data_IF_484339507834
#
_entry.id   IF_484339507834
#
_cell.length_a   1.000
_cell.length_b   1.000
_cell.length_c   1.000
_cell.angle_alpha   90.00
_cell.angle_beta   90.00
_cell.angle_gamma   90.00
#
_symmetry.space_group_name_H-M   'P 1'
#
loop_
_entity.id
_entity.type
_entity.pdbx_description
1 polymer ?
#
# COMPACT_ATOMS: atom_id res chain seq x y z
N UNK A 1 -69.45 2.21 -66.35
CA UNK A 1 -68.24 2.76 -66.97
C UNK A 1 -67.35 1.91 -66.46
N UNK A 2 -66.73 0.73 -66.94
CA UNK A 2 -66.41 0.46 -68.21
C UNK A 2 -64.78 1.43 -68.86
N UNK A 3 -63.69 0.68 -68.37
CA UNK A 3 -63.38 -0.09 -69.42
C UNK A 3 -62.04 -0.66 -68.64
N UNK A 4 -61.30 -1.65 -69.50
CA UNK A 4 -60.27 -2.70 -69.90
C UNK A 4 -59.03 -1.59 -70.06
N UNK A 5 -57.74 -2.06 -69.74
CA UNK A 5 -56.52 -2.13 -70.71
C UNK A 5 -55.56 -3.42 -69.85
N UNK A 6 -55.62 -4.79 -70.77
CA UNK A 6 -54.35 -5.20 -70.79
C UNK A 6 -52.71 -5.42 -70.12
N UNK A 7 -52.20 -6.66 -70.02
CA UNK A 7 -50.87 -6.93 -69.43
C UNK A 7 -49.58 -6.63 -70.56
N UNK A 8 -48.49 -6.51 -70.08
CA UNK A 8 -47.64 -6.86 -70.23
C UNK A 8 -46.50 -7.70 -69.15
N UNK A 9 -46.26 -9.51 -69.53
CA UNK A 9 -45.10 -9.77 -68.63
C UNK A 9 -44.24 -9.78 -69.56
N UNK A 10 -43.01 -8.92 -68.44
CA UNK A 10 -41.63 -8.91 -69.35
C UNK A 10 -40.83 -10.43 -68.20
N UNK A 11 -40.45 -11.31 -69.03
CA UNK A 11 -39.61 -12.76 -68.73
C UNK A 11 -38.49 -12.31 -69.19
N UNK A 12 -37.44 -12.10 -68.13
CA UNK A 12 -36.52 -11.99 -68.69
C UNK A 12 -35.38 -13.25 -67.97
N UNK A 13 -35.46 -14.23 -68.86
CA UNK A 13 -34.37 -15.34 -68.42
C UNK A 13 -32.88 -14.57 -68.42
N UNK A 14 -31.84 -14.40 -67.67
CA UNK A 14 -30.78 -14.87 -67.24
C UNK A 14 -30.57 -15.85 -66.64
N UNK A 15 -29.55 -16.54 -67.57
CA UNK A 15 -29.11 -17.54 -67.12
C UNK A 15 -27.61 -17.33 -66.25
N UNK A 16 -27.13 -17.21 -65.04
CA UNK A 16 -26.14 -16.36 -64.47
C UNK A 16 -25.51 -17.05 -63.18
N UNK A 17 -24.54 -17.77 -63.47
CA UNK A 17 -23.53 -18.62 -62.30
C UNK A 17 -23.71 -18.86 -61.12
N UNK A 18 -24.33 -19.99 -60.13
CA UNK A 18 -24.22 -19.88 -58.79
C UNK A 18 -22.46 -20.24 -58.49
N UNK A 19 -22.76 -19.05 -57.86
CA UNK A 19 -21.61 -18.87 -56.97
C UNK A 19 -21.70 -19.32 -55.26
N UNK A 20 -21.07 -20.50 -55.10
CA UNK A 20 -21.19 -20.68 -53.84
C UNK A 20 -20.87 -19.71 -52.40
N UNK A 21 -21.93 -19.19 -52.16
CA UNK A 21 -21.90 -18.08 -51.30
C UNK A 21 -20.79 -18.59 -49.76
N UNK A 22 -19.23 -18.78 -49.80
CA UNK A 22 -18.39 -18.78 -48.98
C UNK A 22 -18.45 -17.95 -47.65
N UNK A 23 -19.61 -18.07 -46.87
CA UNK A 23 -20.24 -17.46 -46.00
C UNK A 23 -18.24 -17.44 -45.00
N UNK A 24 -18.04 -16.29 -45.10
CA UNK A 24 -16.43 -16.11 -44.07
C UNK A 24 -17.03 -16.09 -42.80
N UNK A 25 -17.36 -16.81 -41.90
CA UNK A 25 -17.83 -16.57 -40.92
C UNK A 25 -15.96 -15.96 -39.94
N UNK A 26 -16.38 -14.57 -40.46
CA UNK A 26 -15.54 -13.69 -39.47
C UNK A 26 -15.17 -13.97 -37.58
N UNK A 27 -14.27 -14.86 -37.87
CA UNK A 27 -14.02 -15.11 -36.19
C UNK A 27 -13.85 -13.43 -35.66
N UNK A 28 -15.01 -12.91 -35.07
CA UNK A 28 -15.07 -11.75 -34.16
C UNK A 28 -13.72 -11.83 -32.66
N UNK A 29 -12.84 -12.29 -33.18
CA UNK A 29 -11.93 -11.83 -31.93
C UNK A 29 -12.50 -10.74 -31.32
N UNK A 30 -13.51 -11.22 -30.43
CA UNK A 30 -13.82 -9.93 -29.23
C UNK A 30 -13.19 -9.62 -27.96
N UNK A 31 -11.91 -9.15 -28.25
CA UNK A 31 -10.92 -8.65 -27.69
C UNK A 31 -11.77 -7.68 -26.18
N UNK A 32 -12.23 -8.09 -25.14
CA UNK A 32 -13.12 -8.12 -24.14
C UNK A 32 -12.27 -6.61 -23.44
N UNK A 33 -12.77 -5.57 -24.07
CA UNK A 33 -12.15 -4.08 -23.21
C UNK A 33 -12.19 -4.29 -22.05
N UNK A 34 -10.84 -4.16 -21.45
CA UNK A 34 -11.11 -4.51 -19.86
C UNK A 34 -11.40 -3.25 -19.22
N UNK A 35 -12.08 -2.96 -17.67
CA UNK A 35 -12.35 -1.90 -16.97
C UNK A 35 -11.10 -1.25 -16.07
N UNK A 36 -11.11 -0.07 -16.84
CA UNK A 36 -9.80 0.98 -16.05
C UNK A 36 -10.11 0.79 -15.30
N UNK A 37 -8.83 0.97 -13.57
CA UNK A 37 -9.24 0.91 -12.56
C UNK A 37 -7.62 1.86 -12.19
N UNK A 38 -8.12 3.25 -11.15
CA UNK A 38 -6.86 4.12 -11.09
C UNK A 38 -6.59 3.75 -9.56
N UNK A 39 -5.63 3.20 -9.62
CA UNK A 39 -5.30 2.91 -8.10
C UNK A 39 -3.87 4.46 -7.52
N UNK A 40 -4.31 4.97 -6.13
CA UNK A 40 -3.14 5.68 -5.61
C UNK A 40 -2.38 5.29 -4.96
N UNK A 41 -1.16 5.30 -5.44
CA UNK A 41 -0.27 4.72 -4.48
C UNK A 41 1.06 5.38 -4.01
N UNK A 42 1.78 5.56 -2.77
CA UNK A 42 3.30 6.26 -2.56
C UNK A 42 4.49 5.97 -2.69
N UNK A 43 4.85 7.14 -3.46
CA UNK A 43 6.96 6.78 -3.50
C UNK A 43 7.01 5.29 -3.98
N UNK A 44 6.41 4.58 -5.19
CA UNK A 44 6.75 3.43 -4.89
C UNK A 44 8.17 3.11 -5.24
N UNK A 45 8.52 2.31 -4.14
CA UNK A 45 10.05 1.52 -4.39
C UNK A 45 10.14 0.36 -5.39
N UNK A 46 11.70 0.25 -5.87
CA UNK A 46 11.44 -0.72 -6.70
C UNK A 46 10.83 -1.96 -7.04
N UNK A 47 11.18 -2.29 -5.51
CA UNK A 47 10.27 -4.01 -5.14
C UNK A 47 8.68 -2.77 -5.33
N UNK A 48 8.05 -2.24 -4.70
CA UNK A 48 6.67 -1.32 -4.88
C UNK A 48 6.04 -1.92 -6.14
N UNK A 49 7.51 -1.02 -7.08
CA UNK A 49 6.73 -1.18 -8.60
C UNK A 49 7.09 -2.92 -9.46
N UNK A 50 7.44 -3.83 -8.66
CA UNK A 50 7.54 -5.17 -9.36
C UNK A 50 6.41 -6.04 -8.67
N UNK A 51 5.58 -5.60 -7.49
CA UNK A 51 5.08 -6.06 -6.86
C UNK A 51 3.64 -5.41 -7.80
N UNK A 52 3.30 -4.29 -7.83
CA UNK A 52 2.22 -3.44 -8.97
C UNK A 52 2.59 -4.64 -10.60
N UNK A 53 3.13 -4.60 -10.80
CA UNK A 53 3.46 -4.94 -11.81
C UNK A 53 3.04 -6.43 -12.21
N UNK A 54 2.99 -7.38 -11.00
CA UNK A 54 2.66 -8.46 -11.20
C UNK A 54 1.30 -8.82 -10.64
N UNK A 55 0.36 -7.99 -9.84
CA UNK A 55 -0.70 -7.20 -9.92
C UNK A 55 -1.27 -6.62 -10.78
N UNK A 56 -0.87 -5.92 -11.92
CA UNK A 56 -0.85 -5.25 -13.30
C UNK A 56 -1.57 -6.44 -13.93
N UNK A 57 -0.73 -7.41 -14.47
CA UNK A 57 -0.63 -8.71 -14.91
C UNK A 57 -2.25 -9.40 -14.40
N UNK A 58 -2.34 -9.69 -13.31
CA UNK A 58 -3.24 -10.72 -12.57
C UNK A 58 -4.78 -9.71 -12.60
N UNK A 59 -4.81 -8.47 -13.07
CA UNK A 59 -5.68 -7.47 -12.95
C UNK A 59 -6.36 -8.08 -14.85
N UNK A 60 -5.63 -8.09 -15.38
CA UNK A 60 -5.76 -8.65 -16.99
C UNK A 60 -6.70 -9.89 -16.86
N UNK A 61 -6.08 -10.71 -16.30
CA UNK A 61 -6.73 -12.03 -16.06
C UNK A 61 -8.33 -11.86 -15.44
N UNK A 62 -8.37 -11.07 -14.46
CA UNK A 62 -9.72 -10.50 -14.19
C UNK A 62 -10.46 -9.49 -14.66
N UNK A 63 -10.27 -9.16 -15.84
CA UNK A 63 -11.11 -8.28 -16.51
C UNK A 63 -10.85 -6.36 -16.42
N UNK A 64 -9.81 -6.32 -15.62
CA UNK A 64 -9.33 -5.40 -15.34
C UNK A 64 -8.37 -4.70 -15.67
N UNK A 65 -7.76 -3.16 -16.27
CA UNK A 65 -7.06 -2.80 -16.76
C UNK A 65 -6.35 -1.86 -15.24
N UNK A 66 -5.35 -2.28 -14.36
CA UNK A 66 -4.95 -1.04 -13.27
C UNK A 66 -4.15 -0.09 -13.84
N UNK A 67 -4.26 1.30 -13.78
CA UNK A 67 -3.69 2.65 -13.74
C UNK A 67 -2.78 3.18 -12.50
N UNK A 68 -1.61 2.69 -12.00
CA UNK A 68 -0.84 3.52 -10.77
C UNK A 68 -0.98 4.93 -10.87
N UNK A 69 -1.46 5.66 -10.31
CA UNK A 69 -1.21 7.35 -9.68
C UNK A 69 -0.60 7.49 -8.55
N UNK A 70 0.89 7.87 -8.31
CA UNK A 70 1.84 8.20 -7.71
C UNK A 70 1.73 9.40 -7.11
N UNK A 71 1.35 9.36 -5.65
CA UNK A 71 1.74 11.02 -5.12
C UNK A 71 3.32 10.78 -4.14
N UNK A 72 3.11 11.52 -3.70
CA UNK A 72 4.86 11.89 -2.67
C UNK A 72 4.63 12.24 -1.32
N UNK A 73 3.23 12.30 -1.45
CA UNK A 73 2.78 12.72 0.65
C UNK A 73 1.62 11.25 0.93
N UNK A 74 1.65 11.40 2.24
CA UNK A 74 0.23 10.82 2.54
C UNK A 74 -1.17 11.27 2.86
N UNK A 75 -0.92 12.87 2.42
CA UNK A 75 -2.19 13.58 1.92
C UNK A 75 -2.95 14.07 1.27
N UNK A 76 -2.45 13.92 -0.07
CA UNK A 76 -3.43 13.56 -1.20
C UNK A 76 -3.97 12.46 -1.37
N UNK A 77 -3.53 10.88 -1.16
CA UNK A 77 -4.05 10.40 -1.94
C UNK A 77 -5.82 9.96 -1.35
N UNK A 78 -5.94 10.36 0.12
CA UNK A 78 -7.29 10.26 -0.23
C UNK A 78 -8.24 11.17 -0.23
N UNK A 79 -7.96 12.65 -0.66
CA UNK A 79 -8.29 13.33 -1.05
C UNK A 79 -9.02 13.25 -2.68
N UNK A 80 -7.88 12.74 -3.35
CA UNK A 80 -7.91 12.31 -4.80
C UNK A 80 -9.28 11.18 -4.61
N UNK A 81 -9.09 10.17 -3.94
CA UNK A 81 -9.81 9.04 -3.65
C UNK A 81 -11.32 9.86 -3.81
N UNK A 82 -11.94 10.76 -2.76
CA UNK A 82 -12.73 10.95 -2.34
C UNK A 82 -13.63 11.69 -3.87
N UNK A 83 -12.55 12.53 -4.06
CA UNK A 83 -13.27 13.44 -5.96
C UNK A 83 -13.41 12.49 -6.60
N UNK A 84 -13.26 10.83 -6.25
CA UNK A 84 -13.47 10.78 -8.03
C UNK A 84 -12.16 10.33 -8.84
N UNK A 85 -11.01 10.89 -8.74
CA UNK A 85 -9.59 11.26 -9.29
C UNK A 85 -9.10 10.05 -9.47
N UNK A 86 -9.40 8.88 -8.71
CA UNK A 86 -9.04 7.69 -8.28
C UNK A 86 -10.13 6.29 -7.80
N UNK A 87 -9.89 5.40 -8.34
CA UNK A 87 -10.85 4.46 -8.20
C UNK A 87 -10.40 3.86 -6.54
N UNK A 88 -9.42 3.56 -6.28
CA UNK A 88 -8.26 3.06 -4.76
C UNK A 88 -7.18 3.62 -4.11
N UNK A 89 -6.86 3.76 -3.45
CA UNK A 89 -5.62 3.83 -3.27
C UNK A 89 -4.99 2.78 -2.56
N UNK A 90 -3.54 2.68 -2.05
CA UNK A 90 -2.71 1.52 -1.21
C UNK A 90 -1.84 1.90 -0.79
N UNK A 91 -1.99 3.26 -0.13
CA UNK A 91 -0.69 3.69 1.04
C UNK A 91 -0.57 3.91 2.27
N UNK A 92 -1.83 3.22 3.22
CA UNK A 92 -2.24 3.85 4.40
C UNK A 92 -2.62 2.73 5.24
N UNK A 93 -2.65 2.32 6.76
CA UNK A 93 -3.33 1.80 7.55
C UNK A 93 -4.65 1.72 7.99
N UNK A 94 -5.08 1.16 8.69
CA UNK A 94 -6.55 0.95 9.16
C UNK A 94 -6.70 2.52 10.58
N UNK A 95 -6.27 2.59 11.03
CA UNK A 95 -6.15 3.92 11.88
C UNK A 95 -5.60 5.26 11.45
N UNK A 96 -4.78 4.85 9.95
CA UNK A 96 -5.01 6.02 9.13
C UNK A 96 -6.35 6.49 8.67
N UNK A 97 -7.41 5.94 7.90
CA UNK A 97 -7.83 5.47 7.64
C UNK A 97 -9.17 6.34 8.46
N UNK A 98 -9.32 5.46 9.50
CA UNK A 98 -10.29 6.19 10.55
C UNK A 98 -9.71 7.47 10.87
N UNK A 99 -8.81 7.92 11.14
CA UNK A 99 -8.46 9.23 11.74
C UNK A 99 -9.14 10.42 10.25
N UNK A 100 -8.48 9.91 9.11
CA UNK A 100 -8.85 10.56 8.31
C UNK A 100 -10.43 10.91 7.85
N UNK A 101 -10.68 9.25 7.88
CA UNK A 101 -12.35 9.97 7.88
C UNK A 101 -13.21 10.66 8.96
N UNK A 102 -12.43 10.72 10.26
CA UNK A 102 -13.26 11.16 11.11
C UNK A 102 -12.76 12.99 11.12
N UNK A 103 -11.80 13.51 10.65
CA UNK A 103 -11.50 14.96 10.19
C UNK A 103 -11.71 14.74 9.32
N UNK A 104 -12.30 14.81 8.02
CA UNK A 104 -12.64 14.74 6.82
C UNK A 104 -14.07 14.62 6.39
N UNK A 105 -15.06 14.32 7.71
CA UNK A 105 -16.28 13.80 7.32
C UNK A 105 -16.71 13.03 6.27
N UNK A 106 -15.56 11.65 6.18
CA UNK A 106 -15.89 10.79 4.91
C UNK A 106 -16.02 9.76 5.75
N UNK A 107 -16.09 8.42 4.48
CA UNK A 107 -16.97 7.41 4.92
C UNK A 107 -16.11 6.17 3.60
N UNK A 108 -14.75 6.58 3.66
CA UNK A 108 -13.84 5.59 2.71
C UNK A 108 -13.89 4.36 3.66
N UNK A 109 -13.59 3.34 2.52
CA UNK A 109 -13.72 1.84 3.20
C UNK A 109 -12.89 1.01 3.14
N UNK A 110 -11.94 0.29 3.87
CA UNK A 110 -10.96 -0.45 4.03
C UNK A 110 -11.18 -1.77 2.78
N UNK A 111 -11.20 -2.62 1.63
CA UNK A 111 -11.86 -3.21 1.01
C UNK A 111 -10.61 -4.37 0.62
N UNK A 112 -9.31 -4.20 1.00
CA UNK A 112 -8.89 -5.98 1.65
C UNK A 112 -7.48 -5.08 2.13
N UNK A 113 -6.43 -5.96 3.01
CA UNK A 113 -5.57 -5.57 3.35
C UNK A 113 -3.78 -6.06 2.21
N UNK A 114 -3.37 -5.43 2.85
CA UNK A 114 -1.53 -5.41 1.90
C UNK A 114 -0.94 -5.44 2.49
N UNK A 115 0.10 -4.90 3.26
CA UNK A 115 1.65 -5.15 4.33
C UNK A 115 1.37 -4.57 5.22
N UNK A 116 2.12 -5.81 6.17
CA UNK A 116 1.93 -4.91 7.47
C UNK A 116 3.74 -4.39 7.40
N UNK A 117 4.15 -3.32 7.53
CA UNK A 117 5.74 -3.19 8.09
C UNK A 117 6.41 -3.02 9.47
N UNK A 118 6.55 -3.52 9.75
CA UNK A 118 7.24 -3.09 11.57
C UNK A 118 7.78 -1.71 11.57
N UNK A 119 7.56 -1.21 12.46
CA UNK A 119 8.10 -0.09 12.97
C UNK A 119 9.65 -0.20 13.02
N UNK A 120 10.35 1.14 12.75
CA UNK A 120 12.26 1.13 13.07
C UNK A 120 12.23 2.63 13.08
N UNK A 121 13.28 2.56 14.16
CA UNK A 121 14.32 3.60 14.25
C UNK A 121 16.04 3.62 13.45
N UNK A 122 15.68 4.60 13.35
CA UNK A 122 16.97 4.79 12.42
C UNK A 122 17.91 6.11 12.89
N UNK A 123 19.55 5.49 12.48
CA UNK A 123 20.02 6.82 13.08
C UNK A 123 21.55 6.77 11.63
N UNK A 124 21.93 7.67 11.32
CA UNK A 124 23.04 8.05 11.08
C UNK A 124 24.78 8.11 11.55
N UNK A 125 24.32 8.40 12.71
CA UNK A 125 25.49 8.92 14.16
C UNK A 125 25.36 7.38 15.01
N UNK A 126 24.58 6.85 15.35
CA UNK A 126 24.66 5.96 16.68
C UNK A 126 23.89 4.45 15.34
N UNK A 127 25.06 3.18 16.31
CA UNK A 127 24.54 2.04 15.95
C UNK A 127 23.78 1.17 16.37
N UNK A 128 23.35 2.05 18.05
CA UNK A 128 22.77 1.35 19.26
C UNK A 128 21.55 2.15 19.51
N UNK A 129 20.24 1.98 19.84
CA UNK A 129 19.40 2.78 20.84
C UNK A 129 20.05 3.06 22.23
N UNK A 130 21.45 2.67 22.54
CA UNK A 130 21.90 2.56 24.00
C UNK A 130 23.55 4.06 23.77
N UNK A 131 23.58 3.96 22.36
CA UNK A 131 24.98 5.12 22.02
C UNK A 131 24.18 5.88 21.93
N UNK A 132 22.70 6.74 21.99
CA UNK A 132 22.33 7.78 21.66
C UNK A 132 22.69 8.64 23.01
N UNK A 133 23.06 10.02 22.65
CA UNK A 133 23.33 10.65 23.52
C UNK A 133 22.30 11.29 24.86
N UNK A 134 22.08 11.85 25.52
CA UNK A 134 21.31 12.59 26.52
C UNK A 134 21.17 13.31 25.71
N UNK A 135 20.12 14.47 25.96
CA UNK A 135 18.95 15.48 25.57
C UNK A 135 19.08 15.18 23.90
N UNK A 136 19.37 13.87 22.82
CA UNK A 136 19.26 13.63 22.11
C UNK A 136 17.75 14.01 21.23
N UNK A 137 17.77 14.31 20.07
CA UNK A 137 16.99 14.63 19.12
C UNK A 137 16.26 13.29 18.69
N UNK A 138 15.12 13.05 18.52
CA UNK A 138 14.31 12.17 17.66
C UNK A 138 13.05 13.05 16.93
N UNK A 139 13.36 12.72 15.33
CA UNK A 139 12.19 12.94 14.46
C UNK A 139 11.15 11.91 14.90
N UNK A 140 9.93 12.55 14.63
CA UNK A 140 8.61 11.61 14.18
C UNK A 140 7.98 12.26 13.55
N UNK A 141 6.90 11.50 12.82
CA UNK A 141 5.83 11.93 11.96
C UNK A 141 4.55 12.99 12.37
N UNK A 142 4.22 13.88 12.20
CA UNK A 142 3.50 14.69 12.82
C UNK A 142 1.96 14.03 12.47
N UNK A 143 1.48 13.32 11.94
CA UNK A 143 -0.21 13.15 11.63
C UNK A 143 -0.37 12.02 12.62
N UNK A 144 -1.44 12.32 13.65
CA UNK A 144 -1.97 11.80 14.79
C UNK A 144 -1.62 10.16 14.98
N UNK A 145 -1.50 9.47 13.73
CA UNK A 145 -1.41 7.82 13.95
C UNK A 145 -0.04 7.52 14.10
N UNK A 146 0.59 8.12 12.74
CA UNK A 146 2.10 7.90 12.83
C UNK A 146 2.85 8.47 14.12
N UNK A 147 2.68 9.63 14.48
CA UNK A 147 2.96 10.36 15.86
C UNK A 147 2.72 9.29 16.75
N UNK A 148 1.57 8.98 17.41
CA UNK A 148 1.30 7.70 18.27
C UNK A 148 2.03 6.46 18.16
N UNK A 149 2.04 6.08 16.90
CA UNK A 149 2.74 4.62 16.62
C UNK A 149 4.24 4.53 16.64
N UNK A 150 4.75 5.73 16.59
CA UNK A 150 6.41 5.98 16.70
C UNK A 150 6.38 6.26 18.28
N UNK A 151 5.85 6.98 18.74
CA UNK A 151 6.05 7.21 20.39
C UNK A 151 6.16 5.70 21.11
N UNK A 152 4.83 5.26 20.25
CA UNK A 152 4.52 3.29 21.06
C UNK A 152 6.26 2.42 20.55
N UNK A 153 6.66 2.77 20.04
CA UNK A 153 7.81 2.28 19.58
C UNK A 153 9.55 2.86 20.51
N UNK A 154 9.15 3.96 20.31
CA UNK A 154 10.32 4.55 21.51
C UNK A 154 10.09 4.50 22.79
N UNK A 155 8.65 3.79 22.72
CA UNK A 155 8.77 2.78 24.36
C UNK A 155 8.99 2.17 24.68
N UNK A 156 8.50 1.23 23.13
CA UNK A 156 9.79 -0.48 23.47
C UNK A 156 10.85 -0.68 22.96
N UNK A 157 11.55 0.77 22.77
CA UNK A 157 13.24 0.42 22.86
C UNK A 157 13.39 1.11 23.85
N UNK A 158 12.62 1.61 24.98
CA UNK A 158 13.36 1.85 26.29
C UNK A 158 13.57 3.37 26.32
N UNK A 159 13.26 4.32 25.79
CA UNK A 159 13.66 5.65 25.11
C UNK A 159 12.82 6.68 25.62
N UNK A 160 11.67 6.05 26.10
CA UNK A 160 10.14 7.29 26.78
C UNK A 160 9.48 6.09 27.19
N UNK A 161 8.83 7.09 28.42
CA UNK A 161 7.53 6.37 28.87
C UNK A 161 6.25 7.37 29.02
N UNK A 162 5.10 6.36 28.24
CA UNK A 162 3.95 7.32 27.81
C UNK A 162 3.08 6.82 29.07
N UNK A 163 2.47 8.10 29.37
CA UNK A 163 0.93 7.80 30.40
C UNK A 163 -0.14 6.52 30.51
N UNK A 164 -0.15 5.65 31.33
CA UNK A 164 -0.72 4.56 31.17
C UNK A 164 -2.09 4.84 31.03
N UNK A 165 -2.58 3.70 29.98
CA UNK A 165 -3.70 3.70 29.46
C UNK A 165 -3.84 4.73 28.15
N UNK A 166 -3.26 5.41 27.99
CA UNK A 166 -3.49 5.91 26.14
C UNK A 166 -3.18 5.26 25.18
N UNK A 167 -4.15 5.44 24.62
CA UNK A 167 -4.28 4.53 22.98
C UNK A 167 -3.91 5.56 21.56
N UNK A 168 -3.72 6.73 21.76
CA UNK A 168 -3.39 7.20 20.74
C UNK A 168 -2.48 8.29 21.93
N UNK A 169 -1.15 8.48 22.43
CA UNK A 169 -0.36 9.27 23.03
C UNK A 169 0.20 10.63 21.66
N UNK A 170 0.69 11.26 22.17
CA UNK A 170 1.15 12.68 21.74
C UNK A 170 2.66 12.87 22.79
N UNK A 171 3.17 13.74 22.04
CA UNK A 171 4.33 14.40 22.57
C UNK A 171 4.29 14.37 24.07
N UNK A 172 3.31 15.15 24.35
CA UNK A 172 2.72 15.66 25.90
C UNK A 172 2.17 14.71 26.72
N UNK A 173 2.36 13.10 26.14
CA UNK A 173 1.93 12.06 27.23
C UNK A 173 3.19 11.50 27.47
N UNK A 174 4.14 12.14 27.07
CA UNK A 174 5.55 11.11 27.59
C UNK A 174 5.72 11.92 29.54
N UNK A 175 5.42 10.81 29.78
CA UNK A 175 5.91 11.18 31.47
C UNK A 175 7.35 10.87 32.11
N UNK A 176 7.98 10.05 30.92
CA UNK A 176 9.88 9.84 31.42
C UNK A 176 10.95 10.07 30.55
N UNK A 177 11.72 10.50 30.17
CA UNK A 177 12.58 9.90 28.56
C UNK A 177 14.13 9.56 29.67
N UNK A 178 14.34 8.41 29.34
CA UNK A 178 15.73 7.71 29.94
C UNK A 178 17.24 8.79 29.55
N UNK A 179 16.65 9.40 28.29
CA UNK A 179 17.83 9.96 27.66
C UNK A 179 17.72 11.50 27.41
N UNK A 180 16.58 12.12 28.60
CA UNK A 180 15.89 13.40 28.36
C UNK A 180 15.74 14.14 26.73
N UNK A 181 15.22 12.82 25.98
CA UNK A 181 15.12 13.28 24.19
C UNK A 181 14.30 14.22 24.20
N UNK A 182 14.60 15.18 23.08
CA UNK A 182 13.91 15.87 22.18
C UNK A 182 13.60 15.59 20.80
N UNK A 183 11.62 15.43 21.17
CA UNK A 183 10.96 15.04 20.04
C UNK A 183 10.58 15.92 19.40
N UNK A 184 11.18 15.79 18.04
CA UNK A 184 10.62 17.18 16.61
C UNK A 184 9.52 16.14 15.72
N UNK A 185 8.57 16.76 15.60
CA UNK A 185 7.35 16.06 14.90
C UNK A 185 7.53 17.25 13.34
N UNK A 186 7.52 15.94 12.69
CA UNK A 186 7.68 16.79 10.97
C UNK A 186 6.87 16.02 9.94
N UNK A 187 6.90 16.17 9.02
CA UNK A 187 5.77 15.39 7.96
C UNK A 187 6.70 14.32 7.63
N UNK A 188 5.59 13.32 7.10
CA UNK A 188 6.40 11.71 7.03
C UNK A 188 7.59 11.48 6.42
N UNK A 189 7.24 12.04 5.13
CA UNK A 189 8.21 12.41 3.96
C UNK A 189 9.45 13.22 4.34
N UNK A 190 9.76 14.37 5.22
CA UNK A 190 10.68 14.35 5.75
C UNK A 190 11.59 13.84 6.89
N UNK A 191 11.11 12.82 7.33
CA UNK A 191 11.80 12.59 8.68
C UNK A 191 12.96 11.54 7.71
N UNK A 192 13.05 11.12 6.66
CA UNK A 192 14.71 10.50 6.52
C UNK A 192 15.44 11.45 5.89
N UNK A 193 15.58 12.62 5.45
CA UNK A 193 15.92 13.75 5.26
C UNK A 193 16.36 14.39 6.61
N UNK A 194 15.61 14.66 7.63
CA UNK A 194 15.78 14.89 8.91
C UNK A 194 17.32 14.00 9.91
N UNK A 195 17.73 13.17 9.42
CA UNK A 195 18.70 12.28 9.77
C UNK A 195 20.05 12.62 9.67
N UNK A 196 20.30 14.05 8.46
CA UNK A 196 21.59 14.89 8.69
C UNK A 196 21.30 15.62 9.89
N UNK A 197 20.30 16.15 10.70
CA UNK A 197 20.68 17.41 11.55
C UNK A 197 19.92 16.61 12.95
N UNK A 198 19.38 15.31 12.91
CA UNK A 198 18.70 14.59 14.03
C UNK A 198 19.61 13.55 14.70
N UNK A 199 19.55 12.99 15.70
CA UNK A 199 20.23 11.96 16.12
C UNK A 199 19.57 10.44 16.02
N UNK A 200 18.45 10.80 16.05
CA UNK A 200 17.77 9.64 15.46
C UNK A 200 16.07 10.08 14.59
N UNK A 201 15.68 8.88 13.57
CA UNK A 201 14.42 9.31 12.99
C UNK A 201 13.48 7.84 13.07
N UNK A 202 12.44 8.00 13.53
CA UNK A 202 11.29 6.66 12.86
C UNK A 202 10.59 7.00 11.97
N UNK A 203 10.96 6.16 10.94
CA UNK A 203 10.63 6.20 9.21
C UNK A 203 9.98 5.11 8.65
N UNK A 204 8.48 5.78 8.12
CA UNK A 204 7.57 4.66 7.80
C UNK A 204 8.63 3.61 6.68
N UNK A 205 8.27 2.36 6.22
CA UNK A 205 9.28 1.61 5.42
C UNK A 205 9.25 2.27 3.90
N UNK A 206 7.91 2.63 3.17
CA UNK A 206 7.67 3.29 1.98
C UNK A 206 8.74 4.36 1.73
N UNK A 207 9.07 5.22 2.55
CA UNK A 207 10.19 5.98 2.34
C UNK A 207 11.71 5.92 2.52
N UNK A 208 11.98 4.75 3.03
CA UNK A 208 13.24 4.12 3.10
C UNK A 208 13.65 3.53 1.88
N UNK A 209 12.65 2.62 1.72
CA UNK A 209 12.67 1.41 0.59
C UNK A 209 13.08 2.35 -0.94
N UNK A 210 12.01 3.61 -0.57
CA UNK A 210 11.64 4.47 -2.27
C UNK A 210 13.53 5.27 -2.16
N UNK A 211 13.94 5.42 -0.93
CA UNK A 211 15.38 6.04 -1.24
C UNK A 211 16.79 5.30 -1.16
N UNK A 212 16.20 4.39 -1.53
CA UNK A 212 17.08 2.94 -1.69
C UNK A 212 18.01 2.55 -0.48
N UNK A 213 17.65 3.28 1.14
CA UNK A 213 18.67 2.95 2.10
C UNK A 213 18.37 1.33 2.63
N UNK A 214 19.18 0.82 3.12
CA UNK A 214 18.84 -0.23 3.48
C UNK A 214 18.33 -0.47 4.46
N UNK A 215 17.07 -1.16 4.68
CA UNK A 215 16.14 -1.23 5.85
C UNK A 215 17.28 -1.74 7.16
N UNK A 216 17.72 -3.02 6.91
CA UNK A 216 18.31 -3.76 7.87
C UNK A 216 19.20 -2.43 8.69
N UNK A 217 19.79 -1.07 8.42
CA UNK A 217 20.39 -0.16 8.97
C UNK A 217 19.74 0.09 10.63
N UNK A 218 18.49 -0.06 10.48
CA UNK A 218 17.80 0.20 11.77
C UNK A 218 18.60 -0.01 13.17
N UNK A 219 18.32 0.73 13.48
CA UNK A 219 19.04 0.63 15.27
C UNK A 219 18.48 0.25 16.35
N UNK A 220 16.76 -0.09 15.95
CA UNK A 220 15.56 -0.87 16.38
C UNK A 220 14.74 -1.02 15.38
N UNK A 221 13.54 -2.46 16.02
CA UNK A 221 13.15 -2.90 14.66
C UNK A 221 11.94 -3.75 15.79
N UNK A 222 10.60 -2.95 15.46
CA UNK A 222 9.79 -3.08 16.51
C UNK A 222 8.91 -4.20 16.16
N UNK A 223 9.21 -5.37 17.57
CA UNK A 223 8.18 -6.41 16.75
C UNK A 223 6.28 -6.07 16.70
N UNK A 224 6.38 -6.81 15.90
CA UNK A 224 4.91 -6.09 15.14
C UNK A 224 4.15 -7.46 15.19
N UNK A 225 4.47 -8.50 16.25
CA UNK A 225 3.71 -9.59 16.76
C UNK A 225 3.16 -9.08 17.86
N UNK A 226 2.61 -8.28 18.13
CA UNK A 226 1.45 -7.85 19.27
C UNK A 226 -0.10 -7.67 18.66
N UNK A 227 -0.67 -7.63 20.17
CA UNK A 227 -1.94 -7.46 19.43
C UNK A 227 -2.87 -6.26 19.46
N UNK A 228 -1.49 -5.04 19.07
CA UNK A 228 -1.70 -4.22 18.20
C UNK A 228 -1.61 -3.76 16.80
N UNK A 229 -0.90 -4.76 16.32
CA UNK A 229 -0.61 -4.36 15.09
C UNK A 229 -1.81 -4.65 14.47
N UNK A 230 -2.25 -5.01 14.14
CA UNK A 230 -3.78 -4.99 13.16
C UNK A 230 -3.73 -3.59 12.51
N UNK A 231 -4.13 -2.46 13.55
CA UNK A 231 -4.93 -1.58 13.17
C UNK A 231 -3.31 -0.69 12.32
N UNK A 232 -1.62 -1.23 12.39
CA UNK A 232 -1.13 -0.71 11.51
C UNK A 232 -0.68 -1.50 10.24
N UNK A 233 -1.71 -2.91 9.77
CA UNK A 233 -1.67 -3.45 8.43
C UNK A 233 -2.24 -2.44 7.48
N UNK A 234 -1.48 -1.98 6.40
CA UNK A 234 -1.88 -1.43 5.06
C UNK A 234 -3.28 -2.06 4.96
N UNK A 235 -3.69 -1.25 3.97
CA UNK A 235 -5.00 -1.71 2.95
C UNK A 235 -5.01 -0.68 1.92
N UNK A 236 -6.43 -1.58 0.89
CA UNK A 236 -6.65 -0.82 -0.10
C UNK A 236 -7.91 -0.52 0.14
N UNK A 237 -7.83 1.42 0.04
CA UNK A 237 -9.20 1.73 -0.07
C UNK A 237 -10.11 2.21 -1.18
N UNK A 238 -11.37 2.00 -1.05
CA UNK A 238 -12.23 2.56 -1.81
C UNK A 238 -13.44 3.61 -1.68
N UNK A 239 -13.75 4.16 -2.24
CA UNK A 239 -15.38 4.79 -1.88
C UNK A 239 -16.06 3.87 -1.44
N UNK A 240 -17.33 4.52 -0.61
CA UNK A 240 -18.24 3.16 0.06
C UNK A 240 -18.95 2.70 -1.23
N UNK A 241 -19.52 3.74 -2.28
CA UNK A 241 -20.16 3.19 -2.93
C UNK A 241 -19.85 1.87 -4.15
N UNK A 242 -17.84 2.27 -4.09
CA UNK A 242 -17.05 1.19 -4.83
C UNK A 242 -16.83 0.36 -4.22
N UNK A 243 -17.01 0.00 -3.01
CA UNK A 243 -16.52 -1.15 -2.26
C UNK A 243 -16.85 -2.28 -2.60
N UNK A 244 -18.00 -2.47 -3.08
CA UNK A 244 -18.62 -3.86 -3.50
C UNK A 244 -18.67 -4.27 -4.83
N UNK A 245 -18.14 -3.02 -6.03
CA UNK A 245 -18.11 -3.13 -7.43
C UNK A 245 -17.35 -4.14 -7.78
N UNK A 246 -17.68 -4.90 -8.74
CA UNK A 246 -16.60 -6.14 -9.24
C UNK A 246 -15.54 -5.82 -9.60
N UNK A 247 -15.06 -4.52 -9.75
CA UNK A 247 -13.80 -4.19 -10.77
C UNK A 247 -13.10 -4.26 -9.05
N UNK A 248 -13.43 -3.86 -8.39
CA UNK A 248 -12.49 -3.55 -6.89
C UNK A 248 -12.75 -4.91 -6.10
N UNK A 249 -13.66 -5.68 -6.18
CA UNK A 249 -13.04 -6.56 -5.98
C UNK A 249 -11.97 -7.79 -6.36
N UNK A 250 -12.10 -7.51 -8.17
CA UNK A 250 -11.24 -8.07 -8.82
C UNK A 250 -10.11 -7.16 -8.04
N UNK A 251 -9.30 -5.82 -8.44
CA UNK A 251 -8.41 -5.53 -7.74
C UNK A 251 -7.57 -6.12 -6.73
N UNK A 252 -8.64 -6.32 -5.86
CA UNK A 252 -8.30 -6.70 -4.41
C UNK A 252 -7.50 -8.50 -4.38
N UNK A 253 -8.47 -9.30 -5.37
CA UNK A 253 -8.24 -10.40 -6.24
C UNK A 253 -6.81 -10.76 -6.50
N UNK A 254 -6.39 -9.52 -7.38
CA UNK A 254 -5.35 -9.62 -8.05
C UNK A 254 -4.00 -9.17 -7.23
N UNK A 255 -3.97 -8.53 -6.41
CA UNK A 255 -3.33 -8.16 -5.25
C UNK A 255 -3.12 -9.25 -4.74
N UNK A 256 -3.87 -9.65 -3.68
CA UNK A 256 -4.31 -10.87 -2.93
C UNK A 256 -3.95 -12.58 -2.72
N UNK A 257 -2.34 -12.80 -4.13
CA UNK A 257 -2.15 -13.96 -4.44
C UNK A 257 -1.23 -14.68 -4.11
N UNK A 258 -1.29 -16.08 -3.98
CA UNK A 258 0.46 -15.83 -3.15
C UNK A 258 2.29 -15.53 -3.77
N UNK A 259 1.87 -15.65 -5.16
CA UNK A 259 2.65 -14.85 -5.86
C UNK A 259 3.10 -13.77 -5.46
N UNK A 260 2.01 -12.34 -5.49
CA UNK A 260 2.19 -11.59 -4.72
C UNK A 260 2.90 -11.49 -3.57
N UNK A 261 2.59 -12.44 -2.58
CA UNK A 261 2.71 -12.25 -0.83
C UNK A 261 4.14 -12.90 -0.97
N UNK A 262 4.56 -14.16 -1.77
CA UNK A 262 6.32 -14.29 -1.87
C UNK A 262 6.82 -13.38 -2.27
N UNK A 263 6.69 -12.84 -3.44
CA UNK A 263 7.49 -11.36 -3.86
C UNK A 263 7.66 -10.36 -2.87
N UNK A 264 6.63 -9.93 -2.36
CA UNK A 264 6.85 -8.93 -0.88
C UNK A 264 8.06 -9.52 0.13
N UNK A 265 7.52 -10.79 0.32
CA UNK A 265 8.29 -11.29 1.88
C UNK A 265 9.80 -11.50 1.15
N UNK A 266 10.27 -12.08 0.23
CA UNK A 266 11.43 -12.84 -0.39
C UNK A 266 12.02 -11.32 -0.79
N UNK A 267 11.68 -9.80 -1.31
CA UNK A 267 12.51 -9.12 -1.90
C UNK A 267 12.33 -7.71 -0.69
N UNK A 268 11.06 -7.42 0.28
CA UNK A 268 11.71 -6.33 0.94
C UNK A 268 12.13 -6.82 2.01
N UNK A 269 13.36 -7.94 2.42
CA UNK A 269 14.25 -7.99 3.69
C UNK A 269 13.50 -7.50 4.87
N UNK A 270 12.06 -7.42 5.02
CA UNK A 270 11.59 -7.82 6.61
C UNK A 270 11.02 -6.24 6.42
N UNK A 271 11.19 -5.16 5.61
CA UNK A 271 10.74 -3.92 5.54
C UNK A 271 8.96 -3.95 5.87
N UNK A 272 8.21 -4.88 4.90
CA UNK A 272 7.41 -4.93 5.07
C UNK A 272 6.76 -6.44 4.35
N UNK A 273 5.72 -7.15 5.02
CA UNK A 273 5.34 -8.82 5.08
C UNK A 273 3.73 -8.77 4.77
N UNK A 274 3.25 -9.32 3.62
CA UNK A 274 2.26 -9.59 3.29
C UNK A 274 0.84 -10.06 4.95
N UNK A 275 0.10 -9.21 4.80
CA UNK A 275 -0.42 -9.02 5.66
C UNK A 275 -1.85 -9.37 5.78
N UNK A 276 -2.36 -10.37 4.79
CA UNK A 276 -4.19 -10.66 4.36
C UNK A 276 -4.17 -12.16 4.87
N UNK A 277 -5.62 -12.66 5.10
CA UNK A 277 -5.68 -13.79 5.62
C UNK A 277 -5.64 -15.03 4.75
N UNK A 278 -4.39 -15.57 4.78
CA UNK A 278 -4.09 -16.96 3.58
C UNK A 278 -3.13 -16.33 2.89
N UNK A 279 -1.94 -15.18 3.36
CA UNK A 279 -0.97 -14.69 2.70
C UNK A 279 0.51 -15.67 3.58
N UNK A 280 1.14 -15.81 2.79
CA UNK A 280 2.29 -16.40 2.76
C UNK A 280 3.26 -16.02 3.89
N UNK A 281 4.01 -16.69 5.04
CA UNK A 281 4.24 -16.81 6.53
C UNK A 281 5.38 -15.99 6.16
N UNK A 282 5.70 -14.95 7.13
CA UNK A 282 6.74 -14.40 6.59
C UNK A 282 7.86 -14.92 7.80
N UNK A 283 9.17 -14.53 7.67
CA UNK A 283 10.44 -14.42 8.86
C UNK A 283 10.33 -13.09 9.11
N UNK A 284 9.94 -12.32 10.47
CA UNK A 284 10.15 -11.37 10.89
C UNK A 284 11.57 -11.48 11.45
N UNK A 285 12.79 -10.04 10.78
CA UNK A 285 14.27 -9.98 12.06
C UNK A 285 13.78 -8.61 12.91
N UNK A 286 13.55 -9.32 13.97
CA UNK A 286 13.15 -8.31 15.15
C UNK A 286 14.92 -8.24 16.05
N UNK A 287 14.51 -6.83 16.52
CA UNK A 287 15.85 -6.37 17.58
C UNK A 287 16.34 -7.63 18.25
N UNK A 288 15.28 -8.63 18.61
CA UNK A 288 15.38 -9.51 19.92
C UNK A 288 16.11 -10.72 18.78
N UNK A 289 15.62 -10.95 17.50
CA UNK A 289 16.38 -12.15 16.69
C UNK A 289 17.79 -11.82 16.37
N UNK A 290 17.78 -10.87 16.14
CA UNK A 290 19.59 -10.33 15.57
C UNK A 290 20.38 -10.94 16.43
N UNK A 291 19.91 -10.46 17.92
CA UNK A 291 21.49 -11.22 19.05
C UNK A 291 21.52 -12.35 19.46
N UNK A 292 20.27 -13.44 18.70
CA UNK A 292 20.88 -14.85 18.72
C UNK A 292 21.49 -15.49 17.42
N UNK A 293 21.44 -15.07 16.30
CA UNK A 293 22.21 -14.90 15.11
C UNK A 293 24.11 -14.58 15.21
N UNK A 294 24.56 -13.85 15.76
CA UNK A 294 25.93 -13.51 16.51
C UNK A 294 26.78 -14.69 16.63
N UNK A 295 25.69 -15.39 17.64
CA UNK A 295 26.48 -16.25 18.90
C UNK A 295 26.28 -17.86 17.99
N UNK A 296 25.51 -17.86 17.04
CA UNK A 296 25.63 -19.63 16.07
C UNK A 296 27.13 -19.58 15.35
N UNK A 297 27.86 -18.57 14.99
CA UNK A 297 28.70 -18.61 14.16
C UNK A 297 29.89 -18.12 14.05
N UNK A 298 30.14 -18.24 15.39
CA UNK A 298 31.51 -18.55 16.46
C UNK A 298 31.55 -19.50 17.16
N UNK A 299 31.45 -21.26 16.57
CA UNK A 299 32.02 -22.34 16.94
C UNK A 299 32.02 -23.21 15.77
#
# INVERSE_FOLDING_TARGET
MSKFVTSAVLTLAVAGAVVPATTIVASANSHKELKTVKVGINSPSKTDQAVWKIVEKNGEKHGIKIKLVTFTDFNQPNAALKQGNIDANAFQHYAFLADWNKAHKSNLQPVGETVLGPGRLYSDKYKSVKDIPDGGTVAVANDPTNEARALFLLQAAGLIKIKAGVTSPTVKDIVSSAKHLHVKELAADQTLASLKSVDEAVISATFVEAAGRNPNSAIYVWNANNKQSHQWVNIIAARHDDAKKWYIKALVKSYQTKEVGQYINDHNNGTEIAAWQGAPKAKIVTADTASSATTASSK
#
